data_IF_765562085046
#
_entry.id   IF_765562085046
#
_cell.length_a   1.000
_cell.length_b   1.000
_cell.length_c   1.000
_cell.angle_alpha   90.00
_cell.angle_beta   90.00
_cell.angle_gamma   90.00
#
_symmetry.space_group_name_H-M   'P 1'
#
loop_
_entity.id
_entity.type
_entity.pdbx_description
1 polymer ?
#
# COMPACT_ATOMS: atom_id res chain seq x y z
N UNK A 1 -26.73 9.21 33.89
CA UNK A 1 -25.73 9.75 33.83
C UNK A 1 -24.45 9.39 34.02
N UNK A 2 -23.22 8.92 33.84
CA UNK A 2 -21.93 8.81 34.56
C UNK A 2 -20.84 10.05 34.33
N UNK A 3 -20.45 10.36 34.98
CA UNK A 3 -19.51 11.86 34.87
C UNK A 3 -18.29 11.63 35.79
N UNK A 4 -16.87 11.82 35.39
CA UNK A 4 -15.86 12.26 35.82
C UNK A 4 -15.18 10.72 36.57
N UNK A 5 -15.57 9.47 36.27
CA UNK A 5 -15.00 8.37 36.82
C UNK A 5 -13.91 7.45 36.31
N UNK A 6 -12.84 7.63 37.39
CA UNK A 6 -12.06 6.74 37.63
C UNK A 6 -11.89 5.41 37.75
N UNK A 7 -11.91 4.50 35.97
CA UNK A 7 -11.83 2.75 36.45
C UNK A 7 -10.55 2.26 36.89
N UNK A 8 -10.09 1.57 37.92
CA UNK A 8 -8.54 1.11 37.62
C UNK A 8 -8.93 -0.59 37.88
N UNK A 9 -7.43 -1.38 37.77
CA UNK A 9 -7.35 -2.78 38.30
C UNK A 9 -8.80 -3.72 38.66
N UNK A 10 -9.33 -3.93 37.91
CA UNK A 10 -10.46 -5.14 38.91
C UNK A 10 -12.02 -4.24 38.32
N UNK A 11 -11.76 -3.11 38.05
CA UNK A 11 -13.16 -1.74 38.10
C UNK A 11 -13.25 -2.38 36.94
N UNK A 12 -15.08 -2.73 36.90
CA UNK A 12 -15.66 -2.39 35.82
C UNK A 12 -16.96 -1.72 35.61
N UNK A 13 -17.34 -0.99 34.47
CA UNK A 13 -18.20 -0.39 34.86
C UNK A 13 -19.28 -0.43 33.84
N UNK A 14 -20.57 -1.01 33.65
CA UNK A 14 -21.41 -1.08 32.83
C UNK A 14 -22.23 -0.08 32.56
N UNK A 15 -22.70 0.29 31.47
CA UNK A 15 -23.83 2.09 31.05
C UNK A 15 -24.24 1.28 30.14
N UNK A 16 -25.80 0.83 30.00
CA UNK A 16 -26.93 0.51 28.78
C UNK A 16 -27.41 1.92 28.60
N UNK A 17 -27.36 3.03 27.39
CA UNK A 17 -27.81 3.77 27.41
C UNK A 17 -27.61 5.10 28.36
N UNK A 18 -28.50 6.40 27.90
CA UNK A 18 -27.62 7.32 28.63
C UNK A 18 -26.64 8.08 28.51
N UNK A 19 -25.75 8.71 28.87
CA UNK A 19 -24.49 10.08 28.97
C UNK A 19 -23.31 9.28 29.56
N UNK A 20 -21.84 8.99 29.16
CA UNK A 20 -20.80 8.91 29.86
C UNK A 20 -19.30 10.10 29.43
N UNK A 21 -19.08 10.56 30.84
CA UNK A 21 -18.63 11.85 29.76
C UNK A 21 -16.91 11.78 30.77
N UNK A 22 -15.97 11.94 30.54
CA UNK A 22 -14.96 12.49 31.09
C UNK A 22 -14.25 11.02 32.07
N UNK A 23 -14.40 10.41 31.64
CA UNK A 23 -14.09 9.12 32.01
C UNK A 23 -12.42 8.89 31.52
N UNK A 24 -11.49 8.23 32.76
CA UNK A 24 -10.61 7.75 33.18
C UNK A 24 -10.10 6.32 32.91
N UNK A 25 -10.05 5.16 32.38
CA UNK A 25 -9.60 3.79 32.09
C UNK A 25 -8.74 3.45 32.22
N UNK A 26 -7.92 3.09 33.49
CA UNK A 26 -6.09 2.77 33.78
C UNK A 26 -6.30 1.71 33.21
N UNK A 27 -5.15 0.65 33.36
CA UNK A 27 -4.14 -0.46 33.16
C UNK A 27 -5.72 -1.40 34.02
N UNK A 28 -6.39 -2.45 33.51
CA UNK A 28 -6.83 -3.86 34.22
C UNK A 28 -8.24 -3.04 34.42
N UNK A 29 -8.42 -1.74 33.74
CA UNK A 29 -10.26 -1.57 34.35
C UNK A 29 -10.77 -1.73 32.94
N UNK A 30 -12.17 -1.32 33.11
CA UNK A 30 -13.09 -2.13 31.90
C UNK A 30 -14.78 -1.07 31.94
N UNK A 31 -14.76 -0.23 30.63
CA UNK A 31 -15.94 0.26 30.44
C UNK A 31 -16.66 -0.67 29.80
N UNK A 32 -18.03 -0.80 29.34
CA UNK A 32 -18.43 -1.59 29.12
C UNK A 32 -20.18 0.17 28.56
N UNK A 33 -19.82 0.39 27.16
CA UNK A 33 -21.16 1.27 27.13
C UNK A 33 -21.84 0.81 26.15
N UNK A 34 -23.04 0.06 26.51
CA UNK A 34 -23.85 -0.04 25.05
C UNK A 34 -25.06 0.93 25.09
N UNK A 35 -24.92 1.40 24.19
CA UNK A 35 -25.67 2.46 23.59
C UNK A 35 -25.87 4.24 24.03
N UNK A 36 -26.34 5.15 23.81
CA UNK A 36 -26.03 6.37 24.33
C UNK A 36 -25.31 6.85 23.80
N UNK A 37 -24.60 7.56 24.60
CA UNK A 37 -23.71 8.49 24.32
C UNK A 37 -21.86 8.29 25.29
N UNK A 38 -21.19 8.25 24.51
CA UNK A 38 -19.77 8.70 25.24
C UNK A 38 -18.78 9.72 25.15
N UNK A 39 -18.21 10.35 25.88
CA UNK A 39 -17.34 11.40 25.82
C UNK A 39 -16.47 11.54 26.68
N UNK A 40 -14.84 11.96 26.12
CA UNK A 40 -13.84 12.57 27.09
C UNK A 40 -13.28 11.48 27.45
N UNK A 41 -13.38 10.76 26.76
CA UNK A 41 -12.66 9.57 27.92
C UNK A 41 -11.38 9.19 27.16
N UNK A 42 -10.42 9.00 28.52
CA UNK A 42 -8.78 8.52 28.27
C UNK A 42 -8.86 7.09 28.64
N UNK A 43 -8.27 6.10 27.80
CA UNK A 43 -8.24 4.83 28.23
C UNK A 43 -6.45 4.50 27.87
N UNK A 44 -5.91 4.18 29.06
CA UNK A 44 -4.36 4.17 29.94
C UNK A 44 -3.78 3.00 30.27
N UNK A 45 -4.31 1.64 28.93
CA UNK A 45 -3.77 0.36 29.06
C UNK A 45 -5.46 -0.37 29.99
N UNK A 46 -6.13 0.30 30.25
CA UNK A 46 -7.68 -0.35 30.16
C UNK A 46 -8.45 -0.80 28.86
N UNK A 47 -10.00 -1.35 29.15
CA UNK A 47 -10.61 -1.06 27.92
C UNK A 47 -11.97 -0.50 27.85
N UNK A 48 -11.95 -0.12 26.91
CA UNK A 48 -13.94 0.58 26.02
C UNK A 48 -14.57 -0.46 25.18
N UNK A 49 -15.41 -1.07 25.74
CA UNK A 49 -16.09 -1.75 24.79
C UNK A 49 -17.26 -1.09 24.60
N UNK A 50 -17.84 -0.62 23.53
CA UNK A 50 -18.84 0.20 23.03
C UNK A 50 -19.79 -0.41 22.22
N UNK A 51 -21.18 -0.67 21.91
CA UNK A 51 -22.05 -1.49 21.19
C UNK A 51 -22.93 -0.69 20.70
N UNK A 52 -23.50 -0.49 19.88
CA UNK A 52 -25.07 -0.21 18.87
C UNK A 52 -24.91 0.51 18.61
N UNK A 53 -26.23 0.66 17.34
CA UNK A 53 -26.56 1.36 16.30
C UNK A 53 -26.49 2.80 16.85
N UNK A 54 -27.06 3.41 17.77
CA UNK A 54 -27.71 4.40 18.79
C UNK A 54 -26.61 4.79 19.21
N UNK A 55 -25.30 3.95 19.78
CA UNK A 55 -24.27 4.67 20.50
C UNK A 55 -23.36 5.64 19.87
N UNK A 56 -22.92 7.19 20.41
CA UNK A 56 -22.26 8.19 19.81
C UNK A 56 -21.05 7.95 20.76
N UNK A 57 -20.01 8.22 20.19
CA UNK A 57 -18.70 8.24 21.19
C UNK A 57 -17.75 9.22 20.41
N UNK A 58 -17.08 10.47 21.09
CA UNK A 58 -16.25 11.16 20.85
C UNK A 58 -15.47 11.73 21.65
N UNK A 59 -14.52 12.17 21.24
CA UNK A 59 -12.76 12.62 22.05
C UNK A 59 -12.46 11.85 23.16
N UNK A 60 -12.07 10.36 22.07
CA UNK A 60 -11.33 9.35 23.08
C UNK A 60 -10.19 9.36 22.38
N UNK A 61 -9.00 9.49 24.02
CA UNK A 61 -7.43 9.07 23.58
C UNK A 61 -7.28 7.80 24.57
N UNK A 62 -6.88 7.22 23.42
CA UNK A 62 -6.09 6.11 23.69
C UNK A 62 -4.68 5.17 23.46
N UNK A 63 -4.22 5.57 25.06
CA UNK A 63 -2.72 5.16 24.76
C UNK A 63 -2.22 4.18 25.89
N UNK A 64 -1.02 3.45 26.00
CA UNK A 64 -0.30 3.03 27.07
C UNK A 64 -1.14 1.37 27.03
N UNK A 65 -1.22 0.83 25.62
CA UNK A 65 -1.51 -0.65 25.13
C UNK A 65 -2.93 -0.43 25.76
N UNK A 66 -4.03 0.53 25.67
CA UNK A 66 -5.29 0.78 25.72
C UNK A 66 -6.08 -0.03 24.87
N UNK A 67 -7.19 -0.42 25.04
CA UNK A 67 -8.26 -0.71 23.71
C UNK A 67 -9.37 -0.45 24.17
N UNK A 68 -9.93 -0.24 22.52
CA UNK A 68 -10.81 0.66 21.91
C UNK A 68 -11.56 -0.50 20.96
N UNK A 69 -12.62 -1.06 21.52
CA UNK A 69 -13.56 -1.83 20.78
C UNK A 69 -15.07 -1.43 20.84
N UNK A 70 -15.36 -1.48 19.07
CA UNK A 70 -16.64 -1.11 19.39
C UNK A 70 -17.47 -2.08 17.95
N UNK A 71 -18.73 -2.64 17.96
CA UNK A 71 -19.86 -3.15 17.50
C UNK A 71 -20.74 -2.11 17.68
N UNK A 72 -20.89 -1.85 16.40
CA UNK A 72 -21.80 -0.61 15.77
C UNK A 72 -21.86 0.66 16.69
N UNK A 73 -21.51 1.84 15.67
CA UNK A 73 -21.67 2.65 16.85
C UNK A 73 -21.20 4.27 15.21
N UNK A 74 -21.29 5.50 15.98
CA UNK A 74 -21.01 6.16 15.47
C UNK A 74 -19.44 7.22 16.75
N UNK A 75 -18.72 7.51 15.76
CA UNK A 75 -17.17 8.30 16.49
C UNK A 75 -16.95 9.43 15.83
N UNK A 76 -16.52 10.34 16.92
CA UNK A 76 -15.63 11.00 16.18
C UNK A 76 -14.28 11.69 17.36
N UNK A 77 -13.65 11.62 16.37
CA UNK A 77 -12.31 12.62 17.08
C UNK A 77 -11.68 11.34 18.23
N UNK A 78 -10.74 10.53 17.39
CA UNK A 78 -10.28 9.45 18.36
C UNK A 78 -9.06 9.71 18.07
N UNK A 79 -7.80 9.99 19.20
CA UNK A 79 -6.51 9.77 19.03
C UNK A 79 -5.80 8.59 19.69
N UNK A 80 -5.09 7.89 18.64
CA UNK A 80 -4.51 6.31 18.84
C UNK A 80 -2.94 6.97 19.52
N UNK A 81 -2.19 6.50 20.42
CA UNK A 81 -1.05 6.63 21.01
C UNK A 81 -0.39 5.29 22.08
N UNK A 82 0.14 5.03 20.73
CA UNK A 82 0.30 3.40 21.58
C UNK A 82 -0.57 2.77 22.36
N UNK A 83 -1.83 2.58 20.99
CA UNK A 83 -2.67 1.47 21.67
C UNK A 83 -3.67 1.43 20.81
N UNK A 84 -4.94 0.65 20.67
CA UNK A 84 -5.55 0.20 19.69
C UNK A 84 -6.79 0.28 19.65
N UNK A 85 -7.52 0.68 18.50
CA UNK A 85 -9.47 1.02 18.09
C UNK A 85 -9.36 0.04 16.99
N UNK A 86 -10.51 -1.06 17.67
CA UNK A 86 -11.30 -1.87 16.39
C UNK A 86 -12.37 -1.91 16.16
N UNK A 87 -12.81 -1.72 15.07
CA UNK A 87 -14.63 -1.50 14.52
C UNK A 87 -14.77 -2.43 13.92
N UNK A 88 -16.31 -2.66 14.17
CA UNK A 88 -16.74 -3.87 14.02
C UNK A 88 -18.51 -3.43 13.64
N UNK A 89 -18.74 -4.81 12.66
CA UNK A 89 -20.31 -4.19 12.33
C UNK A 89 -20.63 -3.28 11.47
N UNK A 90 -21.30 -2.36 11.84
CA UNK A 90 -21.96 -1.04 10.63
C UNK A 90 -21.23 0.35 11.37
N UNK A 91 -20.21 0.14 11.98
CA UNK A 91 -19.49 1.13 12.94
C UNK A 91 -18.78 2.06 12.03
N UNK A 92 -18.86 3.80 12.03
CA UNK A 92 -18.86 4.65 11.43
C UNK A 92 -17.99 5.49 12.16
N UNK A 93 -16.88 5.96 11.53
CA UNK A 93 -15.53 6.08 12.63
C UNK A 93 -15.22 8.04 11.74
N UNK A 94 -15.39 9.00 12.15
CA UNK A 94 -14.89 10.00 11.45
C UNK A 94 -13.42 10.92 12.32
N UNK A 95 -12.57 11.47 11.82
CA UNK A 95 -11.53 12.38 12.44
C UNK A 95 -10.23 11.27 13.17
N UNK A 96 -10.16 10.16 12.84
CA UNK A 96 -9.00 9.53 13.64
C UNK A 96 -7.33 9.82 13.23
N UNK A 97 -7.28 10.37 13.98
CA UNK A 97 -5.25 10.64 14.20
C UNK A 97 -4.74 9.50 15.04
N UNK A 98 -3.65 8.39 14.52
CA UNK A 98 -3.38 7.39 14.64
C UNK A 98 -1.45 7.59 15.10
N UNK A 99 -0.96 7.73 15.42
CA UNK A 99 0.44 8.15 16.22
C UNK A 99 1.11 6.82 16.57
N UNK A 100 2.52 7.15 16.81
CA UNK A 100 3.88 6.04 17.20
C UNK A 100 3.04 5.19 18.31
N UNK A 101 2.87 3.91 17.47
CA UNK A 101 2.89 2.13 18.11
C UNK A 101 0.98 2.15 18.05
N UNK A 102 0.69 3.17 17.41
CA UNK A 102 -1.42 3.36 17.70
C UNK A 102 -1.62 2.54 16.62
N UNK A 103 -2.58 1.90 16.33
CA UNK A 103 -3.95 0.67 15.64
C UNK A 103 -5.13 1.23 15.38
N UNK A 104 -5.22 1.08 14.51
CA UNK A 104 -6.67 1.41 13.78
C UNK A 104 -7.06 0.17 13.28
N UNK A 105 -8.20 -0.86 13.44
CA UNK A 105 -8.26 -2.15 12.72
C UNK A 105 -9.77 -1.86 12.55
N UNK A 106 -9.63 -2.14 11.01
CA UNK A 106 -11.44 -2.46 10.24
C UNK A 106 -11.92 -3.24 9.62
N UNK A 107 -12.81 -3.52 10.39
CA UNK A 107 -13.80 -5.09 9.79
C UNK A 107 -15.22 -4.55 9.50
N UNK A 108 -15.73 -5.82 8.65
CA UNK A 108 -17.35 -5.91 8.28
C UNK A 108 -17.63 -4.64 7.44
N UNK A 109 -18.50 -3.85 7.96
CA UNK A 109 -19.24 -3.14 7.19
C UNK A 109 -18.64 -1.80 7.44
N UNK A 110 -17.55 -1.46 8.38
CA UNK A 110 -17.58 -0.36 9.14
C UNK A 110 -16.86 0.48 8.28
N UNK A 111 -16.35 1.90 8.52
CA UNK A 111 -16.34 2.78 7.28
C UNK A 111 -15.48 3.95 8.15
N UNK A 112 -14.18 3.45 8.01
CA UNK A 112 -13.10 4.96 8.87
C UNK A 112 -13.17 6.33 7.52
N UNK A 113 -13.50 7.33 7.95
CA UNK A 113 -13.36 8.50 7.27
C UNK A 113 -12.72 9.70 7.98
N UNK A 114 -11.80 10.35 7.19
CA UNK A 114 -10.71 11.40 7.69
C UNK A 114 -9.68 10.87 8.62
N UNK A 115 -9.11 10.26 8.54
CA UNK A 115 -7.98 9.47 9.24
C UNK A 115 -6.38 9.81 8.73
N UNK A 116 -5.43 10.69 9.75
CA UNK A 116 -4.24 10.47 10.21
C UNK A 116 -3.32 9.68 10.45
N UNK A 117 -2.67 8.91 9.78
CA UNK A 117 -1.54 8.09 10.36
C UNK A 117 -0.16 8.87 10.02
N UNK A 118 0.31 9.20 11.53
CA UNK A 118 1.64 9.76 11.40
C UNK A 118 2.69 8.81 12.51
N UNK A 119 4.03 8.96 11.89
CA UNK A 119 4.72 8.15 12.19
C UNK A 119 5.09 7.10 13.21
N UNK A 120 5.07 5.45 12.93
CA UNK A 120 4.84 4.30 13.69
C UNK A 120 3.74 3.73 13.69
N UNK A 121 2.25 4.62 13.18
CA UNK A 121 0.97 4.43 13.87
C UNK A 121 0.77 3.29 12.04
N UNK A 122 -0.23 3.03 12.27
CA UNK A 122 -0.82 1.70 11.27
C UNK A 122 -2.64 1.56 11.45
N UNK A 123 -2.90 1.56 10.24
CA UNK A 123 -4.67 1.14 10.34
C UNK A 123 -4.18 -0.30 9.56
N UNK A 124 -5.08 -1.12 9.95
CA UNK A 124 -5.28 -2.64 8.90
C UNK A 124 -7.04 -2.47 8.61
N UNK A 125 -7.10 -2.39 7.17
CA UNK A 125 -8.76 -2.62 7.03
C UNK A 125 -8.28 -4.22 6.25
N UNK A 126 -9.16 -5.26 7.10
CA UNK A 126 -9.38 -6.50 7.11
C UNK A 126 -10.35 -6.95 6.14
N UNK A 127 -12.04 -6.08 6.27
CA UNK A 127 -13.13 -5.41 5.66
C UNK A 127 -13.38 -4.42 6.30
N UNK A 128 -14.06 -3.66 5.45
CA UNK A 128 -15.06 -2.47 5.16
C UNK A 128 -14.14 -1.49 3.96
N UNK A 129 -14.54 -0.14 4.80
CA UNK A 129 -14.08 1.08 3.91
C UNK A 129 -13.17 2.06 4.78
N UNK A 130 -11.95 2.30 4.23
CA UNK A 130 -11.37 3.70 4.23
C UNK A 130 -11.49 4.80 3.40
N UNK A 131 -11.85 6.37 3.99
CA UNK A 131 -11.97 7.08 3.00
C UNK A 131 -11.07 8.48 3.75
N UNK A 132 -10.60 9.04 2.82
CA UNK A 132 -10.01 10.27 2.90
C UNK A 132 -8.63 9.61 4.15
N UNK A 133 -7.55 9.56 3.42
CA UNK A 133 -6.59 8.72 4.42
C UNK A 133 -5.65 9.82 4.17
N UNK A 134 -4.82 10.21 4.94
CA UNK A 134 -3.23 10.59 5.00
C UNK A 134 -2.18 9.71 5.62
N UNK A 135 -1.26 9.18 5.15
CA UNK A 135 -0.29 8.63 6.30
C UNK A 135 0.94 9.45 5.52
N UNK A 136 1.71 9.63 6.22
CA UNK A 136 2.94 10.49 6.73
C UNK A 136 3.96 10.17 7.89
N UNK A 137 5.32 10.22 7.18
CA UNK A 137 6.27 9.89 8.50
C UNK A 137 6.83 8.54 8.50
N UNK A 138 8.27 8.48 8.77
CA UNK A 138 8.76 6.73 9.15
C UNK A 138 7.38 6.25 9.66
N UNK A 139 7.89 4.43 9.18
CA UNK A 139 7.09 3.65 9.40
C UNK A 139 5.41 3.99 9.85
N UNK A 140 5.10 5.06 9.42
CA UNK A 140 3.64 5.21 9.26
C UNK A 140 2.89 4.55 8.26
N UNK A 141 1.78 3.44 8.24
CA UNK A 141 1.52 2.31 7.40
C UNK A 141 -0.28 2.25 7.85
N UNK A 142 -0.85 1.98 5.74
CA UNK A 142 -1.76 1.84 6.02
C UNK A 142 -2.22 0.44 5.33
N UNK A 143 -2.39 -0.79 5.45
CA UNK A 143 -2.66 -1.85 5.25
C UNK A 143 -3.91 -2.58 4.65
N UNK A 144 -4.37 -3.10 3.31
CA UNK A 144 -5.71 -3.33 3.08
C UNK A 144 -5.06 -4.83 2.67
N UNK A 145 -5.66 -5.85 3.56
CA UNK A 145 -5.63 -7.37 3.49
C UNK A 145 -6.55 -8.00 4.55
N UNK A 146 -6.72 -8.09 3.04
CA UNK A 146 -8.17 -9.54 3.12
C UNK A 146 -8.36 -10.68 4.10
N UNK A 147 -9.03 -10.49 5.52
CA UNK A 147 -8.94 -11.54 6.51
C UNK A 147 -9.03 -12.71 5.91
N UNK A 148 -9.94 -13.37 5.06
CA UNK A 148 -10.01 -13.95 4.34
C UNK A 148 -10.79 -14.39 2.96
N UNK A 149 -10.73 -15.52 2.53
CA UNK A 149 -11.20 -15.94 0.73
C UNK A 149 -12.67 -14.71 0.61
N UNK A 150 -12.87 -13.93 0.17
CA UNK A 150 -14.61 -12.94 -0.20
C UNK A 150 -14.53 -11.68 0.84
N UNK A 151 -13.56 -11.50 1.98
CA UNK A 151 -13.66 -10.30 2.59
C UNK A 151 -13.02 -9.32 1.56
N UNK A 152 -13.53 -7.77 1.26
CA UNK A 152 -13.30 -7.28 -0.11
C UNK A 152 -13.11 -5.82 0.86
N UNK A 153 -11.71 -5.54 1.11
CA UNK A 153 -10.95 -3.93 2.26
C UNK A 153 -11.21 -2.82 1.31
N UNK A 154 -12.04 -1.81 1.35
CA UNK A 154 -12.13 -0.85 0.41
C UNK A 154 -11.41 0.40 1.10
N UNK A 155 -10.64 0.80 -0.52
CA UNK A 155 -10.15 2.34 0.04
C UNK A 155 -10.73 3.15 -1.05
N UNK A 156 -10.88 4.44 -0.76
CA UNK A 156 -11.37 5.16 -1.68
C UNK A 156 -11.27 7.07 -1.14
N UNK A 157 -11.25 7.74 -2.38
CA UNK A 157 -11.80 9.08 -2.06
C UNK A 157 -9.77 9.79 -2.12
N UNK A 158 -9.91 10.39 -1.52
CA UNK A 158 -8.29 11.37 -1.53
C UNK A 158 -7.37 10.57 -0.25
N UNK A 159 -6.49 9.87 -1.54
CA UNK A 159 -5.58 9.21 -0.17
C UNK A 159 -3.90 9.97 -0.45
N UNK A 160 -2.83 10.44 0.69
CA UNK A 160 -2.15 11.27 0.64
C UNK A 160 -1.13 10.30 0.96
N UNK A 161 0.17 9.65 0.93
CA UNK A 161 1.28 9.10 1.23
C UNK A 161 2.30 9.83 1.01
N UNK A 162 2.97 10.65 2.25
CA UNK A 162 4.17 11.23 2.24
C UNK A 162 5.33 10.87 3.05
N UNK A 163 6.77 11.38 3.37
CA UNK A 163 7.46 11.38 4.13
C UNK A 163 7.92 9.95 4.50
N UNK A 164 7.83 9.17 3.69
CA UNK A 164 8.26 7.56 3.94
C UNK A 164 7.46 6.68 4.32
N UNK A 165 6.02 7.48 4.62
CA UNK A 165 4.67 6.60 4.72
C UNK A 165 4.53 5.55 4.04
N UNK A 166 4.35 4.61 4.11
CA UNK A 166 3.21 3.37 3.18
C UNK A 166 1.96 3.32 3.35
N UNK A 167 1.67 2.91 1.94
CA UNK A 167 0.22 1.80 1.55
C UNK A 167 0.82 0.47 1.32
N UNK A 168 0.35 -0.47 1.49
CA UNK A 168 0.39 -1.28 1.11
C UNK A 168 -1.15 -2.33 0.58
N UNK A 169 -1.74 -2.04 -0.83
CA UNK A 169 -2.45 -3.02 -1.79
C UNK A 169 -2.42 -4.37 -1.56
N UNK A 170 -3.01 -5.52 -0.53
CA UNK A 170 -2.94 -6.53 -0.82
C UNK A 170 -4.28 -7.06 -2.22
N UNK A 171 -4.04 -8.32 -2.80
CA UNK A 171 -4.83 -8.57 -4.11
C UNK A 171 -6.02 -8.44 -3.01
N UNK A 172 -6.94 -8.25 -3.98
CA UNK A 172 -8.25 -8.46 -4.06
C UNK A 172 -9.19 -7.19 -2.66
N UNK A 173 -8.43 -6.25 -2.50
CA UNK A 173 -8.65 -4.81 -2.23
C UNK A 173 -9.29 -3.89 -3.16
N UNK A 174 -10.37 -3.45 -2.90
CA UNK A 174 -10.96 -2.46 -4.21
C UNK A 174 -10.68 -1.08 -3.97
N UNK A 175 -9.25 -0.65 -4.74
CA UNK A 175 -9.08 0.35 -4.77
C UNK A 175 -9.48 1.46 -5.79
N UNK A 176 -10.28 1.12 -6.60
CA UNK A 176 -10.83 1.87 -7.88
C UNK A 176 -11.52 3.28 -7.57
N UNK A 177 -12.06 3.64 -6.14
CA UNK A 177 -12.94 4.93 -6.01
C UNK A 177 -11.43 6.08 -5.44
N UNK A 178 -10.08 5.56 -5.38
CA UNK A 178 -8.99 6.50 -4.91
C UNK A 178 -8.33 6.95 -5.56
N UNK A 179 -8.03 8.38 -4.97
CA UNK A 179 -7.62 9.01 -6.12
C UNK A 179 -6.16 9.86 -5.31
N UNK A 180 -4.77 9.26 -5.36
CA UNK A 180 -3.62 8.95 -4.58
C UNK A 180 -2.46 10.19 -5.12
N UNK A 181 -2.34 10.34 -3.91
CA UNK A 181 -0.95 11.36 -4.13
C UNK A 181 0.48 10.16 -3.31
N UNK A 182 1.29 10.53 -3.86
CA UNK A 182 2.48 10.09 -3.34
C UNK A 182 3.87 10.98 -3.36
N UNK A 183 4.76 11.01 -1.99
CA UNK A 183 5.49 12.28 -2.22
C UNK A 183 6.70 12.24 -1.17
N UNK A 184 8.02 12.79 -1.61
CA UNK A 184 8.41 12.93 -0.73
C UNK A 184 9.74 11.05 -0.08
N UNK A 185 9.73 10.37 -0.99
CA UNK A 185 10.26 9.03 -0.74
C UNK A 185 9.09 7.63 -0.08
N UNK A 186 7.96 8.23 -0.12
CA UNK A 186 7.11 7.65 0.20
C UNK A 186 6.50 6.13 -0.94
N UNK A 187 5.84 5.01 -0.30
CA UNK A 187 5.45 4.35 -1.26
C UNK A 187 4.11 3.09 -1.54
N UNK A 188 4.06 3.44 -2.03
CA UNK A 188 2.63 2.54 -2.65
C UNK A 188 3.07 1.43 -2.67
N UNK A 189 2.94 -0.21 -2.45
CA UNK A 189 3.20 -1.24 -2.90
C UNK A 189 1.82 -2.23 -2.98
N UNK A 190 2.02 -3.02 -4.36
CA UNK A 190 0.90 -4.23 -4.35
C UNK A 190 1.59 -4.99 -3.87
N UNK A 191 0.71 -5.73 -3.20
CA UNK A 191 1.14 -7.51 -2.46
C UNK A 191 0.36 -8.63 -3.01
N UNK A 192 0.68 -9.14 -3.83
CA UNK A 192 -0.40 -10.87 -4.14
C UNK A 192 -0.17 -11.84 -2.84
N UNK A 193 0.89 -11.56 -2.60
CA UNK A 193 1.11 -12.41 -1.59
C UNK A 193 0.67 -14.39 -2.12
N UNK A 194 1.08 -14.56 -3.42
CA UNK A 194 0.49 -15.57 -3.64
C UNK A 194 -0.95 -16.23 -4.04
N UNK A 195 -1.75 -15.13 -3.52
CA UNK A 195 -3.37 -15.23 -3.45
C UNK A 195 -3.95 -15.41 -5.56
N UNK A 196 -2.89 -14.42 -6.16
CA UNK A 196 -3.35 -15.14 -7.37
C UNK A 196 -1.91 -15.56 -7.98
N UNK A 197 -2.40 -16.12 -9.39
CA UNK A 197 -0.95 -17.25 -9.79
C UNK A 197 -0.81 -16.53 -11.51
N UNK A 198 -1.75 -15.57 -12.19
CA UNK A 198 -1.20 -15.49 -13.44
C UNK A 198 -1.32 -13.49 -13.44
N UNK A 199 -2.63 -13.08 -13.55
CA UNK A 199 -2.38 -11.67 -13.57
C UNK A 199 -3.44 -10.72 -12.18
N UNK A 200 -2.79 -10.46 -11.53
CA UNK A 200 -3.25 -9.80 -10.66
C UNK A 200 -3.60 -8.39 -10.16
N UNK A 201 -4.67 -8.03 -10.49
CA UNK A 201 -5.09 -7.02 -10.68
C UNK A 201 -5.66 -5.94 -9.77
N UNK A 202 -5.08 -4.72 -9.94
CA UNK A 202 -4.90 -3.69 -8.87
C UNK A 202 -5.58 -2.36 -9.99
N UNK A 203 -6.21 -1.38 -9.22
CA UNK A 203 -7.03 0.10 -9.92
C UNK A 203 -7.53 0.97 -8.62
N UNK A 204 -6.61 2.00 -9.41
CA UNK A 204 -6.87 2.95 -8.94
C UNK A 204 -7.22 4.42 -9.81
N UNK A 205 -8.51 4.97 -9.35
CA UNK A 205 -9.06 6.19 -10.38
C UNK A 205 -7.65 7.42 -10.34
N UNK A 206 -7.08 7.75 -9.99
CA UNK A 206 -5.67 8.63 -10.47
C UNK A 206 -4.66 8.09 -9.59
N UNK A 207 -3.11 8.29 -10.02
CA UNK A 207 -2.14 8.43 -9.56
C UNK A 207 -1.29 9.53 -9.95
N UNK A 208 -0.79 10.48 -9.10
CA UNK A 208 0.08 11.56 -8.86
C UNK A 208 1.24 11.23 -7.83
N UNK A 209 2.48 11.38 -8.78
CA UNK A 209 3.84 10.96 -7.54
C UNK A 209 4.53 12.37 -7.65
N UNK A 210 5.25 12.74 -6.85
CA UNK A 210 5.87 13.85 -6.37
C UNK A 210 7.27 13.34 -5.47
N UNK A 211 7.73 12.39 -6.02
CA UNK A 211 9.03 11.95 -5.70
C UNK A 211 9.20 10.80 -4.91
N UNK A 212 7.68 10.37 -4.97
CA UNK A 212 7.40 8.79 -4.58
C UNK A 212 8.17 7.63 -5.36
N UNK A 213 6.96 6.23 -4.51
CA UNK A 213 7.91 5.33 -5.65
C UNK A 213 6.17 4.31 -5.79
N UNK A 214 6.09 3.63 -6.38
CA UNK A 214 5.00 2.25 -6.60
C UNK A 214 6.28 0.98 -6.68
N UNK A 215 5.97 0.06 -5.78
CA UNK A 215 6.07 -1.27 -5.93
C UNK A 215 4.97 -2.09 -6.11
N UNK A 216 5.83 -2.65 -7.53
CA UNK A 216 4.02 -3.67 -8.34
C UNK A 216 4.47 -4.98 -8.13
N UNK A 217 5.08 -5.54 -7.00
CA UNK A 217 5.41 -6.78 -6.42
C UNK A 217 6.19 -6.50 -4.73
N UNK A 218 5.95 -7.79 -4.12
CA UNK A 218 5.79 -7.79 -2.69
C UNK A 218 7.11 -9.35 -2.37
N UNK A 219 7.30 -9.77 -3.65
CA UNK A 219 7.80 -11.07 -3.30
C UNK A 219 9.58 -10.69 -3.88
N UNK A 220 10.82 -11.32 -3.87
CA UNK A 220 11.98 -11.34 -4.03
C UNK A 220 11.64 -12.38 -5.34
N UNK A 221 12.74 -11.98 -6.72
CA UNK A 221 12.31 -12.38 -7.65
C UNK A 221 12.81 -14.36 -7.60
N UNK A 222 11.84 -15.21 -8.83
CA UNK A 222 12.42 -16.31 -8.56
C UNK A 222 10.97 -16.87 -7.21
N UNK A 223 10.37 -16.20 -6.78
CA UNK A 223 9.31 -16.79 -6.55
C UNK A 223 7.85 -16.74 -7.08
N UNK A 224 7.57 -18.12 -7.41
CA UNK A 224 6.03 -18.01 -7.92
C UNK A 224 4.92 -17.89 -7.19
N UNK A 225 4.92 -16.22 -7.88
CA UNK A 225 3.53 -15.77 -6.80
C UNK A 225 3.22 -14.98 -8.93
N UNK A 226 2.35 -14.40 -8.94
CA UNK A 226 1.51 -13.88 -10.20
C UNK A 226 2.06 -13.10 -10.35
N UNK A 227 1.63 -12.39 -11.66
CA UNK A 227 2.58 -10.57 -12.02
C UNK A 227 1.29 -9.58 -11.73
N UNK A 228 1.70 -8.46 -11.37
CA UNK A 228 0.83 -7.51 -11.02
C UNK A 228 0.60 -6.82 -11.95
N UNK A 229 -0.67 -6.15 -12.19
CA UNK A 229 -1.48 -5.07 -13.16
C UNK A 229 -1.98 -4.00 -12.31
N UNK A 230 -1.46 -2.84 -12.47
CA UNK A 230 -1.48 -1.63 -11.91
C UNK A 230 -2.77 -0.48 -12.89
N UNK A 231 -3.61 -0.97 -13.02
CA UNK A 231 -4.48 -0.04 -14.05
C UNK A 231 -4.92 1.14 -12.81
N UNK A 232 -4.73 2.47 -14.04
CA UNK A 232 -5.22 3.95 -13.52
C UNK A 232 -5.90 4.35 -14.77
N UNK A 233 -7.10 5.70 -14.13
CA UNK A 233 -7.81 6.21 -15.39
C UNK A 233 -6.79 7.27 -15.36
N UNK A 234 -5.61 8.02 -14.80
CA UNK A 234 -4.72 9.01 -14.70
C UNK A 234 -3.15 8.91 -14.15
N UNK A 235 -2.35 9.17 -14.65
CA UNK A 235 -0.99 9.73 -14.17
C UNK A 235 -0.65 10.61 -14.32
N UNK A 236 0.10 11.29 -12.82
CA UNK A 236 0.88 12.62 -13.28
C UNK A 236 2.26 12.89 -12.17
N UNK A 237 2.73 13.40 -12.24
CA UNK A 237 3.87 14.35 -11.82
C UNK A 237 5.26 13.59 -12.34
N UNK A 238 6.19 13.17 -11.49
CA UNK A 238 7.16 12.27 -11.35
C UNK A 238 7.39 11.28 -10.42
N UNK A 239 8.15 9.81 -10.52
CA UNK A 239 8.14 9.11 -9.59
C UNK A 239 9.11 7.89 -10.07
N UNK A 240 9.12 7.05 -9.37
CA UNK A 240 9.51 5.43 -9.76
C UNK A 240 8.90 4.38 -9.98
N UNK A 241 8.88 3.47 -10.58
CA UNK A 241 7.73 2.63 -10.60
C UNK A 241 9.27 1.09 -10.34
N UNK A 242 8.56 0.00 -9.52
CA UNK A 242 9.38 -1.31 -9.06
C UNK A 242 8.79 -2.07 -10.08
N UNK A 243 9.14 -2.82 -10.99
CA UNK A 243 8.80 -4.14 -12.02
C UNK A 243 9.27 -5.11 -11.90
N UNK A 244 8.80 -6.46 -11.79
CA UNK A 244 9.48 -7.81 -11.79
C UNK A 244 9.16 -8.31 -13.35
N UNK A 245 9.73 -9.18 -14.21
CA UNK A 245 9.45 -9.37 -15.18
C UNK A 245 10.41 -11.04 -15.33
N UNK A 246 9.53 -11.58 -16.30
CA UNK A 246 10.15 -12.50 -16.89
C UNK A 246 10.61 -13.18 -18.44
N UNK A 247 11.10 -12.52 -18.60
CA UNK A 247 11.19 -11.57 -20.55
C UNK A 247 11.22 -13.37 -21.12
N UNK A 248 11.96 -14.22 -20.68
CA UNK A 248 12.09 -15.84 -21.05
C UNK A 248 10.56 -16.07 -21.81
N UNK A 249 9.62 -15.79 -20.63
CA UNK A 249 8.15 -16.17 -21.04
C UNK A 249 7.49 -15.03 -21.19
N UNK A 250 7.67 -14.13 -21.57
CA UNK A 250 6.79 -13.09 -22.00
C UNK A 250 5.89 -12.55 -20.76
N UNK A 251 6.12 -12.93 -19.42
CA UNK A 251 5.66 -12.48 -18.10
C UNK A 251 6.36 -11.16 -17.67
N UNK A 252 5.72 -10.34 -17.23
CA UNK A 252 5.91 -9.51 -15.76
C UNK A 252 4.86 -8.46 -15.51
N UNK A 253 5.02 -7.95 -14.64
CA UNK A 253 4.08 -6.51 -13.97
C UNK A 253 3.98 -5.29 -15.43
N UNK A 254 2.73 -5.02 -15.39
CA UNK A 254 2.29 -4.11 -15.64
C UNK A 254 1.70 -2.77 -15.34
N UNK A 255 2.32 -1.56 -15.91
CA UNK A 255 1.72 -0.78 -15.61
C UNK A 255 0.73 -0.08 -16.78
N UNK A 256 -0.64 -0.18 -17.01
CA UNK A 256 -1.97 0.20 -17.39
C UNK A 256 -2.64 1.48 -17.52
N UNK A 257 -2.33 2.53 -18.30
CA UNK A 257 -2.79 3.84 -18.01
C UNK A 257 -4.18 3.72 -18.69
N UNK A 258 -5.11 4.28 -18.81
CA UNK A 258 -6.38 4.39 -19.74
C UNK A 258 -6.59 5.91 -20.54
N UNK A 259 -6.11 5.96 -19.47
CA UNK A 259 -6.69 8.22 -19.82
C UNK A 259 -5.21 8.85 -20.19
N UNK A 260 -4.48 9.47 -19.49
CA UNK A 260 -4.05 10.38 -20.19
C UNK A 260 -2.73 10.10 -18.94
N UNK A 261 -1.60 10.13 -19.20
CA UNK A 261 -0.07 10.00 -18.36
C UNK A 261 0.33 11.09 -18.84
N UNK A 262 0.77 12.04 -17.66
CA UNK A 262 1.73 13.47 -17.90
C UNK A 262 2.99 13.51 -16.90
N UNK A 263 4.12 13.93 -17.66
CA UNK A 263 5.26 13.79 -16.39
C UNK A 263 6.56 12.73 -16.74
N UNK A 264 7.17 12.66 -16.32
CA UNK A 264 8.50 11.97 -15.84
C UNK A 264 9.05 10.77 -14.92
N UNK A 265 8.54 9.34 -15.71
CA UNK A 265 9.09 8.30 -14.88
C UNK A 265 10.03 7.48 -14.94
N UNK A 266 11.19 6.44 -13.98
CA UNK A 266 11.85 5.87 -14.02
C UNK A 266 11.18 4.63 -13.95
N UNK A 267 11.09 3.83 -14.71
CA UNK A 267 10.84 2.18 -14.34
C UNK A 267 12.18 1.40 -14.14
N UNK A 268 12.49 0.62 -12.85
CA UNK A 268 13.65 -0.15 -12.31
C UNK A 268 12.63 -1.69 -12.53
N UNK A 269 13.69 -2.10 -13.53
CA UNK A 269 13.26 -3.60 -13.43
C UNK A 269 13.91 -4.48 -12.87
N UNK A 270 13.60 -5.60 -12.68
CA UNK A 270 13.82 -6.81 -12.00
C UNK A 270 13.73 -8.09 -12.54
N UNK A 271 14.32 -8.81 -13.59
CA UNK A 271 14.12 -10.13 -14.06
C UNK A 271 14.55 -11.47 -13.20
N UNK A 272 13.74 -12.22 -13.48
CA UNK A 272 14.30 -13.52 -13.18
C UNK A 272 15.50 -14.30 -13.40
N UNK A 273 16.12 -13.58 -14.12
CA UNK A 273 17.29 -14.16 -14.49
C UNK A 273 17.32 -15.36 -15.69
N UNK A 274 16.40 -15.84 -15.77
CA UNK A 274 16.41 -16.27 -16.65
C UNK A 274 16.39 -16.05 -17.94
N UNK A 275 17.63 -16.94 -19.27
CA UNK A 275 17.82 -15.67 -20.37
C UNK A 275 17.17 -16.05 -21.63
N UNK A 276 16.63 -15.02 -22.05
CA UNK A 276 15.29 -15.56 -23.57
C UNK A 276 16.29 -16.36 -24.38
N UNK A 277 15.48 -16.47 -25.16
CA UNK A 277 15.79 -17.59 -26.48
C UNK A 277 15.06 -16.98 -27.97
N UNK A 278 14.61 -15.90 -27.77
CA UNK A 278 14.24 -15.35 -28.62
C UNK A 278 14.79 -14.38 -28.52
N UNK A 279 14.82 -12.78 -29.70
CA UNK A 279 14.37 -11.73 -29.39
C UNK A 279 12.95 -10.34 -29.07
N UNK A 280 12.28 -11.45 -28.31
CA UNK A 280 10.62 -10.95 -28.11
C UNK A 280 10.77 -9.77 -27.16
N UNK A 281 10.18 -8.55 -26.88
CA UNK A 281 9.91 -7.54 -26.39
C UNK A 281 8.70 -7.57 -25.37
N UNK A 282 8.89 -7.35 -24.44
CA UNK A 282 7.84 -6.82 -23.31
C UNK A 282 7.11 -5.60 -23.24
N UNK A 283 5.84 -5.49 -22.83
CA UNK A 283 5.46 -4.79 -22.52
C UNK A 283 5.14 -4.16 -21.13
N UNK A 284 5.48 -3.21 -20.82
CA UNK A 284 5.76 -2.63 -19.39
C UNK A 284 4.77 -1.72 -19.12
N UNK A 285 4.45 -0.86 -20.35
CA UNK A 285 3.82 0.30 -20.18
C UNK A 285 2.83 0.83 -21.27
N UNK A 286 1.60 0.71 -20.49
CA UNK A 286 0.80 1.34 -21.77
C UNK A 286 -0.12 2.60 -21.13
N UNK A 287 -0.30 3.80 -21.90
CA UNK A 287 -1.35 4.73 -21.90
C UNK A 287 -2.11 4.97 -22.73
N UNK A 288 -3.21 5.09 -22.35
CA UNK A 288 -4.15 5.76 -23.31
C UNK A 288 -4.14 7.40 -24.32
N UNK A 289 -3.19 8.13 -23.46
CA UNK A 289 -2.55 9.53 -23.98
C UNK A 289 -1.79 10.28 -23.65
N UNK A 290 -1.79 11.54 -23.80
CA UNK A 290 -0.62 12.25 -23.01
C UNK A 290 0.60 12.39 -23.05
N UNK A 291 1.61 12.79 -22.71
CA UNK A 291 2.92 13.44 -22.94
C UNK A 291 4.23 13.08 -21.69
N UNK A 292 3.57 11.79 -20.90
CA UNK A 292 4.62 10.81 -20.19
C UNK A 292 5.58 10.36 -20.79
N UNK A 293 6.80 10.62 -20.21
CA UNK A 293 8.18 10.30 -20.62
C UNK A 293 8.60 8.49 -19.76
N UNK A 294 8.96 7.99 -20.38
CA UNK A 294 9.41 6.48 -19.16
C UNK A 294 10.95 6.54 -19.64
N UNK A 295 11.60 6.16 -18.85
CA UNK A 295 13.00 5.61 -18.77
C UNK A 295 13.65 4.63 -17.79
N UNK A 296 14.48 3.65 -18.33
CA UNK A 296 14.54 2.65 -17.58
C UNK A 296 15.72 3.56 -16.15
N UNK A 297 15.51 2.95 -14.72
CA UNK A 297 15.96 3.71 -13.84
C UNK A 297 17.31 2.67 -13.66
N UNK A 298 17.39 1.49 -14.07
CA UNK A 298 18.66 0.48 -13.86
C UNK A 298 19.74 1.49 -14.33
N UNK A 299 20.93 0.66 -13.51
CA UNK A 299 22.16 0.93 -14.34
C UNK A 299 22.50 0.82 -15.54
N UNK A 300 23.13 2.00 -16.08
CA UNK A 300 23.42 2.18 -17.53
C UNK A 300 21.87 2.41 -18.80
N UNK A 301 21.28 2.06 -17.89
CA UNK A 301 20.00 2.73 -18.34
C UNK A 301 19.73 0.88 -19.44
N UNK A 302 19.47 -0.18 -18.98
CA UNK A 302 19.83 -1.66 -19.68
C UNK A 302 19.18 -2.19 -18.62
N UNK A 303 18.70 -3.28 -19.07
CA UNK A 303 19.11 -4.43 -18.14
C UNK A 303 19.57 -5.90 -18.51
N UNK A 304 20.57 -6.36 -17.85
CA UNK A 304 21.31 -7.62 -18.60
C UNK A 304 20.44 -8.41 -18.09
N UNK A 305 20.17 -9.63 -19.35
CA UNK A 305 19.26 -11.01 -18.96
C UNK A 305 19.81 -12.46 -19.70
N UNK A 306 21.06 -12.48 -18.65
CA UNK A 306 22.25 -13.47 -19.65
C UNK A 306 23.18 -12.59 -20.51
N UNK A 307 22.71 -13.24 -22.09
CA UNK A 307 23.85 -12.43 -22.87
C UNK A 307 22.91 -12.08 -23.89
N UNK A 308 21.76 -11.22 -23.26
CA UNK A 308 21.33 -10.35 -23.64
C UNK A 308 20.79 -8.69 -22.49
N UNK A 309 20.97 -7.70 -23.53
CA UNK A 309 21.03 -6.37 -23.46
C UNK A 309 19.45 -5.87 -23.41
N UNK A 310 18.80 -5.64 -22.66
CA UNK A 310 17.14 -5.28 -22.61
C UNK A 310 17.13 -3.55 -21.91
N UNK A 311 16.70 -2.77 -23.38
CA UNK A 311 15.89 -1.12 -23.07
C UNK A 311 14.96 -0.87 -23.45
N UNK A 312 14.48 -0.10 -22.93
CA UNK A 312 12.74 0.55 -23.18
C UNK A 312 12.82 1.08 -24.00
N UNK A 313 12.26 0.94 -25.09
CA UNK A 313 12.00 1.64 -26.31
C UNK A 313 10.11 1.75 -26.52
N UNK A 314 9.76 2.83 -26.77
CA UNK A 314 8.23 4.15 -27.16
C UNK A 314 8.28 3.52 -28.12
N UNK A 315 7.09 2.62 -28.34
CA UNK A 315 6.66 2.26 -29.68
C UNK A 315 6.13 3.24 -30.54
N UNK A 316 5.59 4.62 -30.28
CA UNK A 316 5.37 5.63 -31.03
C UNK A 316 3.43 5.85 -30.62
N UNK A 317 2.98 4.62 -29.93
CA UNK A 317 1.59 4.58 -29.74
C UNK A 317 1.64 4.77 -28.31
N UNK A 318 2.19 5.33 -27.52
CA UNK A 318 1.82 5.86 -25.91
C UNK A 318 2.11 3.92 -25.26
N UNK A 319 3.15 3.07 -25.94
CA UNK A 319 3.47 2.40 -25.25
C UNK A 319 4.86 2.02 -24.92
N UNK A 320 5.35 1.81 -23.85
CA UNK A 320 7.06 1.41 -23.85
C UNK A 320 7.09 -0.25 -23.73
N UNK A 321 8.07 -0.70 -24.59
CA UNK A 321 8.68 -1.74 -24.23
C UNK A 321 10.03 -2.20 -23.95
N UNK A 322 10.00 -3.30 -23.09
CA UNK A 322 11.43 -3.80 -22.87
C UNK A 322 11.79 -4.54 -24.01
N UNK A 323 12.64 -4.14 -24.86
CA UNK A 323 13.50 -4.72 -26.34
C UNK A 323 14.77 -4.98 -25.67
N UNK A 324 15.31 -6.04 -26.80
CA UNK A 324 16.89 -6.63 -26.76
C UNK A 324 17.32 -5.17 -27.31
N UNK A 325 18.31 -4.91 -27.38
CA UNK A 325 19.46 -3.79 -27.75
C UNK A 325 19.82 -5.29 -28.99
N UNK A 326 20.76 -4.94 -29.64
CA UNK A 326 20.93 -5.40 -30.74
C UNK A 326 22.30 -6.44 -29.79
N UNK A 327 22.38 -7.68 -30.89
CA UNK A 327 23.18 -8.95 -30.16
C UNK A 327 24.84 -8.04 -29.65
N UNK A 328 25.28 -8.39 -28.57
CA UNK A 328 26.66 -8.51 -29.08
C UNK A 328 27.49 -9.66 -29.84
N UNK A 329 28.01 -8.96 -30.98
CA UNK A 329 28.97 -9.93 -31.43
C UNK A 329 29.35 -11.25 -31.04
N UNK A 330 29.68 -12.22 -31.48
CA UNK A 330 30.26 -13.09 -30.64
C UNK A 330 31.65 -12.38 -30.95
N UNK A 331 32.70 -11.94 -30.45
CA UNK A 331 34.30 -11.94 -30.66
C UNK A 331 34.66 -13.25 -31.42
N UNK A 332 35.48 -13.23 -32.40
CA UNK A 332 36.35 -14.50 -33.08
C UNK A 332 36.94 -14.74 -32.25
N UNK A 333 37.55 -15.66 -31.57
CA UNK A 333 38.27 -16.34 -31.02
C UNK A 333 40.21 -15.63 -31.95
N UNK A 334 41.05 -15.30 -31.10
CA UNK A 334 41.84 -14.97 -31.48
C UNK A 334 43.02 -15.94 -32.08
N UNK A 335 42.85 -15.47 -33.81
CA UNK A 335 43.19 -16.48 -34.42
C UNK A 335 44.80 -16.83 -33.79
N UNK A 336 45.28 -18.21 -34.04
CA UNK A 336 46.40 -18.99 -32.87
C UNK A 336 47.56 -18.14 -33.55
N UNK A 337 48.38 -17.94 -32.88
CA UNK A 337 49.46 -16.99 -32.98
C UNK A 337 50.22 -18.00 -34.11
N UNK A 338 50.92 -17.98 -35.20
CA UNK A 338 51.54 -18.09 -35.89
C UNK A 338 52.94 -18.74 -35.10
N UNK A 339 53.40 -20.27 -34.87
CA UNK A 339 54.58 -21.00 -34.41
C UNK A 339 55.61 -19.76 -34.79
N UNK A 340 56.83 -19.23 -33.44
CA UNK A 340 57.93 -18.48 -33.87
C UNK A 340 58.76 -19.68 -34.86
N UNK A 341 58.97 -18.64 -36.28
CA UNK A 341 59.75 -19.37 -37.44
C UNK A 341 61.68 -19.34 -36.92
N UNK A 342 62.04 -20.83 -36.70
CA UNK A 342 63.37 -20.78 -36.41
C UNK A 342 64.15 -19.87 -37.03
N UNK A 343 65.34 -19.09 -35.74
CA UNK A 343 66.53 -18.44 -36.94
C UNK A 343 67.11 -19.32 -37.06
N UNK A 344 67.83 -18.95 -38.70
CA UNK A 344 69.27 -19.39 -38.80
C UNK A 344 70.46 -19.52 -37.82
N UNK A 345 71.22 -20.28 -37.71
CA UNK A 345 72.42 -19.75 -37.00
C UNK A 345 73.35 -18.96 -37.19
#
# INVERSE_FOLDING_TARGET
SVTDTIIYNRGTQYVTGGSVTGTIINDGGDLYAHGGSVSNTVINGGLLDAAGLSTVIKNTVVNNDGHFEVLNGNITDTTINNGSQNIRGNTLVSGTVINNGGRLAVFDNSVATDTTVTHGGAVYVYSGTVNNVDVSGQDAGLYLEPARNNMKPVITGDITISDKGRIVLSYGADSSGADMTVSNDASLQLNNAGACTTNCLYTLNSLALSGGSVALYNTPPGASTGWNTLNLSSLSGNGDFYMHTEVASGKGDLLNITGNATGSFRLFVQDSGVSPTSDDSLLLVKTGGGGAVFTLGNKGGLVELGTWEYRLKENNSGSWLLSPDLRPAPQPDPLPQPDPVPQPD
#
